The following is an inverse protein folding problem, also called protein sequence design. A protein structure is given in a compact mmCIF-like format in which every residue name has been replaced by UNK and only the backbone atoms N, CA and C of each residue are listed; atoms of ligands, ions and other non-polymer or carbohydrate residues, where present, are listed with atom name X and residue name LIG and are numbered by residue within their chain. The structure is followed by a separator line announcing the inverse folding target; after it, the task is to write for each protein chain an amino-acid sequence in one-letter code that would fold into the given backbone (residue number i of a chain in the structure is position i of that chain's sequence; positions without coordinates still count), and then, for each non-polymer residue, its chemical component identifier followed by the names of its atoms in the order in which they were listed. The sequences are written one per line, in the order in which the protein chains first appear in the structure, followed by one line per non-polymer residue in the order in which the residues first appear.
data_IF_414041595908
#
_entry.id   IF_414041595908
#
_cell.length_a   1.000
_cell.length_b   1.000
_cell.length_c   1.000
_cell.angle_alpha   90.00
_cell.angle_beta   90.00
_cell.angle_gamma   90.00
#
_symmetry.space_group_name_H-M   'P 1'
#
loop_
_entity.id
_entity.type
_entity.pdbx_description
1 polymer ?
#
# COMPACT_ATOMS: atom_id res chain seq x y z
N UNK A 1 38.96 39.72 49.81
CA UNK A 1 38.03 39.60 48.81
C UNK A 1 37.52 38.57 49.23
N UNK A 2 36.20 37.65 49.57
CA UNK A 2 36.01 35.96 49.79
C UNK A 2 34.84 36.09 48.52
N UNK A 3 34.02 36.00 47.22
CA UNK A 3 33.41 35.94 46.61
C UNK A 3 32.36 34.79 47.23
N UNK A 4 31.20 35.44 47.65
CA UNK A 4 30.16 34.25 48.08
C UNK A 4 29.47 33.98 46.44
N UNK A 5 29.54 31.99 46.74
CA UNK A 5 28.80 31.42 45.75
C UNK A 5 27.67 30.96 45.81
N UNK A 6 26.74 31.80 44.91
CA UNK A 6 25.30 31.55 44.71
C UNK A 6 24.77 30.18 44.33
N UNK A 7 23.89 28.99 44.80
CA UNK A 7 23.36 28.15 44.50
C UNK A 7 23.17 27.53 42.94
N UNK A 8 23.77 27.06 42.26
CA UNK A 8 23.10 26.86 40.86
C UNK A 8 21.82 25.96 41.18
N UNK A 9 20.23 26.54 40.35
CA UNK A 9 19.27 25.99 40.73
C UNK A 9 19.25 24.86 39.52
N UNK A 10 19.36 23.57 39.88
CA UNK A 10 19.07 22.77 38.93
C UNK A 10 17.93 23.01 37.82
N UNK A 11 17.44 23.31 37.09
CA UNK A 11 16.57 23.21 36.04
C UNK A 11 16.26 21.47 35.92
N UNK A 12 15.45 21.31 36.07
CA UNK A 12 15.33 19.44 35.78
C UNK A 12 14.17 19.80 34.66
N UNK A 13 15.21 19.84 33.24
CA UNK A 13 14.32 19.69 32.26
C UNK A 13 13.86 18.00 32.40
N UNK A 14 12.52 17.62 32.19
CA UNK A 14 11.68 17.06 32.04
C UNK A 14 11.74 16.16 30.49
N UNK A 15 12.74 15.96 29.99
CA UNK A 15 12.86 15.47 28.89
C UNK A 15 11.42 14.11 28.57
N UNK A 16 10.62 14.81 28.07
CA UNK A 16 9.45 13.91 27.68
C UNK A 16 10.18 12.91 26.68
N UNK A 17 10.37 11.52 26.82
CA UNK A 17 11.10 10.49 25.81
C UNK A 17 9.85 9.94 25.26
N UNK A 18 8.88 10.78 24.53
CA UNK A 18 8.09 9.94 23.53
C UNK A 18 9.40 9.29 22.70
N UNK A 19 9.62 7.98 22.71
CA UNK A 19 10.17 7.22 21.81
C UNK A 19 9.15 7.29 20.61
N UNK A 20 10.07 7.87 19.62
CA UNK A 20 9.61 7.72 18.23
C UNK A 20 9.42 6.60 17.61
N UNK A 21 8.31 6.28 17.12
CA UNK A 21 7.92 5.41 16.34
C UNK A 21 8.69 4.44 15.39
N UNK A 22 9.13 3.52 15.88
CA UNK A 22 9.92 2.40 14.48
C UNK A 22 9.43 1.94 13.24
N UNK A 23 9.02 2.74 12.64
CA UNK A 23 8.33 2.60 11.37
C UNK A 23 9.30 1.30 10.55
N UNK A 24 10.32 1.65 10.52
CA UNK A 24 11.03 0.23 9.59
C UNK A 24 10.73 -1.17 10.36
N UNK A 25 10.73 -1.48 11.08
CA UNK A 25 10.50 -2.67 11.61
C UNK A 25 8.72 -2.94 12.26
N UNK A 26 8.56 -1.86 12.36
CA UNK A 26 7.14 -2.41 12.79
C UNK A 26 6.41 -2.58 11.91
N UNK A 27 5.83 -1.84 10.58
CA UNK A 27 5.17 -2.07 9.33
C UNK A 27 5.48 -3.50 9.18
N UNK A 28 6.57 -4.30 9.05
CA UNK A 28 6.93 -5.18 8.56
C UNK A 28 6.62 -6.41 9.75
N UNK A 29 6.38 -6.70 10.91
CA UNK A 29 6.72 -7.27 11.81
C UNK A 29 5.83 -8.71 12.53
N UNK A 30 4.38 -8.70 11.34
CA UNK A 30 3.40 -9.74 11.46
C UNK A 30 3.51 -10.43 10.21
N UNK A 31 4.24 -9.94 9.13
CA UNK A 31 4.39 -11.11 8.03
C UNK A 31 4.53 -12.09 7.64
N UNK A 32 5.57 -12.16 8.75
CA UNK A 32 6.05 -14.42 8.74
C UNK A 32 4.75 -14.74 9.37
N UNK A 33 3.81 -14.04 10.29
CA UNK A 33 2.46 -15.07 10.55
C UNK A 33 1.49 -14.43 9.54
N UNK A 34 1.56 -13.61 8.49
CA UNK A 34 0.31 -13.59 7.68
C UNK A 34 0.60 -14.34 6.30
N UNK A 35 2.18 -14.21 6.11
CA UNK A 35 2.21 -15.28 5.37
C UNK A 35 2.24 -17.11 5.23
N UNK A 36 2.06 -17.43 6.82
CA UNK A 36 0.82 -18.36 7.24
C UNK A 36 -0.43 -18.73 7.31
N UNK A 37 -0.99 -17.58 6.81
CA UNK A 37 -2.66 -17.16 6.34
C UNK A 37 -3.13 -17.81 5.13
N UNK A 38 -3.57 -18.56 4.69
CA UNK A 38 -4.60 -18.74 3.48
C UNK A 38 -4.69 -17.49 2.66
N UNK A 39 -4.48 -17.54 1.51
CA UNK A 39 -4.68 -16.61 0.74
C UNK A 39 -5.80 -16.63 -0.08
N UNK A 40 -6.36 -16.98 -0.56
CA UNK A 40 -8.08 -17.34 -0.67
C UNK A 40 -8.44 -18.16 -0.32
N UNK A 41 -10.59 -18.25 -0.39
CA UNK A 41 -11.19 -18.81 0.27
C UNK A 41 -12.26 -19.94 -0.69
N UNK A 42 -11.52 -19.30 -1.49
CA UNK A 42 -12.45 -20.16 -2.95
C UNK A 42 -12.09 -20.27 -4.58
N UNK A 43 -11.75 -20.88 -5.42
CA UNK A 43 -11.50 -20.56 -6.48
C UNK A 43 -12.30 -19.86 -7.43
N UNK A 44 -13.61 -20.38 -6.55
CA UNK A 44 -14.79 -19.38 -7.95
C UNK A 44 -14.40 -17.99 -8.21
N UNK A 45 -14.40 -17.47 -9.26
CA UNK A 45 -14.64 -16.05 -9.58
C UNK A 45 -15.49 -15.48 -9.77
N UNK A 46 -16.22 -14.60 -9.03
CA UNK A 46 -17.48 -14.22 -8.76
C UNK A 46 -17.60 -12.75 -8.23
N UNK A 47 -17.96 -11.84 -9.06
CA UNK A 47 -18.22 -10.25 -8.69
C UNK A 47 -16.79 -9.36 -8.44
N UNK A 48 -15.55 -9.94 -9.06
CA UNK A 48 -14.09 -9.71 -8.85
C UNK A 48 -13.10 -10.90 -10.33
N UNK A 49 -12.04 -9.85 -10.46
CA UNK A 49 -11.47 -10.73 -11.20
C UNK A 49 -10.08 -11.67 -9.86
N UNK A 50 -10.02 -12.45 -10.68
CA UNK A 50 -9.36 -13.68 -9.57
C UNK A 50 -10.14 -14.74 -8.94
N UNK A 51 -9.36 -15.70 -8.04
CA UNK A 51 -10.24 -16.50 -6.90
C UNK A 51 -10.68 -15.24 -5.68
N UNK A 52 -10.97 -16.17 -5.07
CA UNK A 52 -11.85 -15.06 -4.27
C UNK A 52 -10.80 -14.57 -2.54
N UNK A 53 -10.35 -13.89 -2.54
CA UNK A 53 -8.97 -13.73 -1.54
C UNK A 53 -10.11 -14.18 0.13
N UNK A 54 -9.22 -14.38 0.98
CA UNK A 54 -9.45 -15.00 2.40
C UNK A 54 -9.27 -13.38 3.09
N UNK A 55 -10.01 -13.30 4.20
CA UNK A 55 -10.15 -12.04 5.15
C UNK A 55 -8.79 -12.08 5.42
N UNK A 56 -7.96 -10.72 5.15
CA UNK A 56 -6.78 -10.81 6.52
C UNK A 56 -7.68 -9.83 7.69
N UNK A 57 -6.49 -10.09 8.85
CA UNK A 57 -7.27 -9.03 10.06
C UNK A 57 -6.42 -7.86 10.05
N UNK A 58 -7.18 -6.95 10.59
CA UNK A 58 -6.80 -5.59 10.75
C UNK A 58 -5.17 -5.54 11.67
N UNK A 59 -4.28 -4.93 11.42
CA UNK A 59 -3.03 -5.28 12.09
C UNK A 59 -3.18 -4.07 13.16
N UNK A 60 -1.93 -4.49 14.36
CA UNK A 60 -2.42 -3.57 15.57
C UNK A 60 -1.44 -2.54 14.91
N UNK A 61 -1.61 -1.24 15.33
CA UNK A 61 -0.61 -0.25 15.01
C UNK A 61 -0.10 0.13 16.17
N UNK A 62 1.22 0.07 16.67
CA UNK A 62 1.66 0.40 18.02
C UNK A 62 1.15 2.10 18.31
N UNK A 63 0.91 2.03 19.64
CA UNK A 63 0.32 3.30 20.14
C UNK A 63 1.59 4.42 19.82
N UNK A 64 2.75 4.30 20.17
CA UNK A 64 3.77 5.57 19.23
C UNK A 64 3.49 5.99 18.03
N UNK A 65 3.03 5.13 17.16
CA UNK A 65 3.15 5.60 16.20
C UNK A 65 1.73 6.81 15.31
N UNK A 66 2.15 7.21 14.67
CA UNK A 66 0.80 7.98 14.02
C UNK A 66 0.45 7.15 12.95
N UNK A 67 -1.06 7.01 12.95
CA UNK A 67 -1.95 5.91 12.73
C UNK A 67 -1.94 5.42 11.07
N UNK A 68 -1.85 7.07 10.51
CA UNK A 68 -1.80 7.10 8.71
C UNK A 68 -0.75 6.87 8.27
N UNK A 69 0.29 7.56 9.11
CA UNK A 69 1.59 7.46 8.20
C UNK A 69 2.23 5.66 8.67
N UNK A 70 1.92 5.34 9.58
CA UNK A 70 1.88 4.06 9.88
C UNK A 70 1.56 3.42 8.57
N UNK A 71 0.10 3.22 8.58
CA UNK A 71 -0.86 2.48 7.50
C UNK A 71 -0.12 2.61 6.26
N UNK A 72 -0.03 3.74 5.71
CA UNK A 72 0.68 4.75 4.36
C UNK A 72 1.85 3.97 4.19
N UNK A 73 3.12 3.96 5.09
CA UNK A 73 4.41 3.27 4.79
C UNK A 73 4.12 1.57 5.13
N UNK A 74 3.14 1.05 5.44
CA UNK A 74 2.59 -0.45 5.53
C UNK A 74 2.06 -0.99 3.90
N UNK A 75 1.21 -0.05 3.72
CA UNK A 75 0.81 -0.88 2.23
C UNK A 75 2.01 -0.35 1.17
N UNK A 76 3.22 0.64 1.30
CA UNK A 76 4.21 0.36 0.28
C UNK A 76 5.41 -0.65 0.62
N UNK A 77 5.47 -1.04 1.91
CA UNK A 77 6.42 -1.65 2.70
C UNK A 77 5.78 -3.46 1.95
N UNK A 78 4.34 -3.83 1.86
CA UNK A 78 3.68 -5.01 1.53
C UNK A 78 3.54 -4.89 0.55
N UNK A 79 3.47 -4.06 -0.53
CA UNK A 79 3.90 -3.69 -2.22
C UNK A 79 5.01 -4.27 -2.42
N UNK A 80 6.45 -3.73 -1.75
CA UNK A 80 7.52 -4.09 -1.75
C UNK A 80 7.81 -5.69 -2.01
N UNK A 81 7.46 -6.18 -0.79
CA UNK A 81 7.54 -7.98 -0.65
C UNK A 81 7.46 -8.41 -1.85
N UNK A 82 6.26 -7.98 -2.98
CA UNK A 82 5.83 -8.94 -3.53
C UNK A 82 6.83 -8.30 -5.51
N UNK A 83 7.84 -7.90 -5.43
CA UNK A 83 8.96 -7.64 -6.09
C UNK A 83 9.37 -8.85 -6.63
N UNK A 84 9.25 -8.76 -8.02
CA UNK A 84 9.61 -9.83 -8.94
C UNK A 84 8.70 -10.75 -9.40
N UNK A 85 7.32 -11.00 -8.23
CA UNK A 85 6.41 -11.32 -8.91
C UNK A 85 5.41 -11.91 -10.40
N UNK A 86 5.88 -12.35 -10.98
CA UNK A 86 5.33 -11.83 -12.56
C UNK A 86 3.75 -11.72 -12.69
N UNK A 87 3.56 -11.08 -13.80
CA UNK A 87 2.58 -10.80 -14.05
C UNK A 87 1.61 -11.75 -14.63
N UNK A 88 0.54 -11.69 -14.24
CA UNK A 88 -0.46 -12.86 -14.73
C UNK A 88 -1.96 -12.45 -14.14
N UNK A 89 -3.04 -12.47 -15.73
CA UNK A 89 -4.59 -12.26 -15.40
C UNK A 89 -5.45 -12.74 -14.55
N UNK A 90 -6.16 -12.79 -14.23
CA UNK A 90 -6.77 -13.08 -12.57
C UNK A 90 -6.06 -13.30 -11.62
N UNK A 91 -5.53 -13.23 -11.22
CA UNK A 91 -4.16 -14.18 -9.82
C UNK A 91 -4.16 -13.42 -8.79
N UNK A 92 -3.71 -13.94 -8.01
CA UNK A 92 -3.36 -13.85 -6.27
C UNK A 92 -2.03 -14.30 -6.39
N UNK A 93 -1.01 -13.84 -5.20
CA UNK A 93 0.49 -14.63 -5.37
C UNK A 93 0.55 -16.03 -5.54
N UNK A 94 0.04 -16.67 -4.40
CA UNK A 94 0.43 -18.56 -4.81
C UNK A 94 -1.11 -19.18 -5.20
N UNK A 95 -2.06 -18.75 -5.62
CA UNK A 95 -2.85 -18.96 -6.31
C UNK A 95 -2.77 -20.06 -7.41
N UNK A 96 -2.42 -21.32 -7.26
CA UNK A 96 -1.90 -22.51 -8.45
C UNK A 96 -2.84 -23.31 -9.39
N UNK A 97 -3.67 -22.58 -10.06
CA UNK A 97 -4.05 -23.74 -10.97
C UNK A 97 -3.34 -24.27 -12.30
N UNK A 98 -1.80 -24.46 -12.11
CA UNK A 98 -1.22 -25.41 -12.62
C UNK A 98 -0.13 -24.05 -14.03
N UNK A 99 -0.81 -22.94 -13.50
CA UNK A 99 0.23 -21.93 -13.98
C UNK A 99 0.62 -21.40 -13.60
N UNK A 100 1.52 -21.51 -12.36
CA UNK A 100 2.21 -20.98 -11.34
C UNK A 100 1.94 -19.68 -10.78
N UNK A 101 2.29 -19.03 -9.75
CA UNK A 101 2.67 -17.72 -8.96
C UNK A 101 2.14 -16.59 -9.43
N UNK A 102 1.74 -15.37 -9.54
CA UNK A 102 1.25 -14.36 -10.21
C UNK A 102 -0.03 -13.15 -10.09
N UNK A 103 0.16 -11.92 -10.48
CA UNK A 103 -0.75 -10.87 -10.37
C UNK A 103 -1.18 -9.90 -11.15
N UNK A 104 -2.09 -9.45 -11.10
CA UNK A 104 -2.57 -8.06 -12.34
C UNK A 104 -2.44 -6.76 -11.57
N UNK A 105 -2.69 -6.13 -12.07
CA UNK A 105 -2.89 -5.05 -11.64
C UNK A 105 -3.45 -4.25 -10.57
N UNK A 106 -4.98 -4.93 -10.78
CA UNK A 106 -6.08 -4.37 -9.66
C UNK A 106 -6.25 -5.70 -8.97
N UNK A 107 -5.63 -7.04 -9.08
CA UNK A 107 -5.55 -7.67 -7.37
C UNK A 107 -4.01 -7.92 -6.95
N UNK A 108 -3.00 -6.93 -7.45
CA UNK A 108 -1.75 -6.60 -7.02
C UNK A 108 -2.11 -5.15 -5.58
N UNK A 109 -3.48 -4.36 -6.26
CA UNK A 109 -3.50 -3.55 -5.48
C UNK A 109 -4.40 -3.71 -4.19
N UNK A 110 -5.42 -4.71 -4.38
CA UNK A 110 -6.38 -5.06 -4.02
C UNK A 110 -5.46 -6.19 -2.89
N UNK A 111 -5.11 -6.88 -3.34
CA UNK A 111 -4.34 -8.14 -2.45
C UNK A 111 -3.13 -6.87 -1.58
N UNK A 112 -2.31 -6.25 -2.14
CA UNK A 112 -1.70 -5.08 -1.09
C UNK A 112 -2.61 -4.65 0.32
N UNK A 113 -3.65 -4.41 0.08
CA UNK A 113 -4.91 -3.38 0.64
C UNK A 113 -5.16 -4.50 1.94
N UNK A 114 -5.71 -6.10 1.36
CA UNK A 114 -6.14 -6.50 2.28
C UNK A 114 -5.11 -7.32 2.98
N UNK A 115 -3.83 -7.73 2.46
CA UNK A 115 -2.65 -8.44 3.03
C UNK A 115 -2.96 -7.43 4.29
N UNK A 116 -2.15 -6.25 3.23
CA UNK A 116 -1.77 -5.23 5.31
C UNK A 116 -2.43 -5.03 5.98
N UNK A 117 -4.16 -4.44 5.61
CA UNK A 117 -4.68 -3.69 6.38
C UNK A 117 -5.60 -4.41 6.53
N UNK A 118 -5.91 -5.72 5.93
CA UNK A 118 -7.53 -6.48 6.28
C UNK A 118 -8.58 -5.88 5.08
N UNK A 119 -8.35 -4.11 4.65
CA UNK A 119 -9.48 -3.80 3.82
C UNK A 119 -9.64 -4.12 2.25
N UNK A 120 -10.49 -4.62 2.28
CA UNK A 120 -10.89 -5.20 0.76
C UNK A 120 -11.46 -4.33 -0.32
N UNK A 121 -11.16 -4.27 -1.32
CA UNK A 121 -11.17 -3.19 -2.13
C UNK A 121 -11.52 -4.39 -3.63
N UNK A 122 -12.38 -3.73 -4.81
CA UNK A 122 -13.22 -4.87 -5.88
C UNK A 122 -11.30 -4.99 -6.65
N UNK A 123 -11.59 -6.12 -6.97
CA UNK A 123 -10.38 -6.52 -7.82
C UNK A 123 -10.16 -6.29 -9.41
N UNK A 124 -11.71 -6.36 -9.90
CA UNK A 124 -11.93 -5.51 -11.06
C UNK A 124 -11.69 -3.82 -11.44
N UNK A 125 -10.88 -4.00 -12.52
CA UNK A 125 -9.95 -2.51 -12.62
C UNK A 125 -10.93 -1.36 -12.83
N UNK A 126 -12.34 -2.02 -13.43
CA UNK A 126 -13.38 -0.75 -13.68
C UNK A 126 -13.81 -0.55 -12.40
N UNK A 127 -14.62 -1.35 -11.54
CA UNK A 127 -14.98 -1.25 -9.96
C UNK A 127 -14.09 -0.79 -9.63
N UNK A 128 -12.84 -1.21 -9.10
CA UNK A 128 -11.84 -0.24 -8.46
C UNK A 128 -11.79 0.49 -8.94
N UNK A 129 -11.65 1.56 -9.93
CA UNK A 129 -11.51 3.02 -10.28
C UNK A 129 -13.15 3.40 -9.47
N UNK A 130 -14.05 2.94 -9.65
CA UNK A 130 -15.30 3.81 -9.50
C UNK A 130 -15.85 3.29 -7.98
N UNK A 131 -14.62 2.30 -7.44
CA UNK A 131 -15.67 2.13 -5.69
C UNK A 131 -13.92 1.90 -4.83
N UNK A 132 -13.14 1.87 -5.16
CA UNK A 132 -12.10 2.24 -4.06
C UNK A 132 -11.78 3.52 -3.45
N UNK A 133 -11.75 3.48 -1.90
CA UNK A 133 -11.88 4.49 -1.04
C UNK A 133 -12.77 6.26 -2.02
N UNK A 134 -12.02 7.23 -1.18
CA UNK A 134 -12.49 8.35 -2.21
C UNK A 134 -11.69 9.24 -2.79
N UNK A 135 -12.18 9.53 -4.15
CA UNK A 135 -11.91 10.26 -4.81
C UNK A 135 -11.61 11.57 -4.27
N UNK A 136 -9.89 11.84 -5.08
CA UNK A 136 -9.38 13.10 -4.93
C UNK A 136 -9.27 14.25 -5.31
N UNK A 137 -9.43 14.94 -4.45
CA UNK A 137 -9.94 16.97 -5.93
C UNK A 137 -7.82 16.86 -6.54
N UNK A 138 -8.29 17.43 -7.39
CA UNK A 138 -7.53 17.79 -8.84
C UNK A 138 -5.97 18.00 -8.52
N UNK A 139 -6.27 19.12 -7.22
CA UNK A 139 -4.69 19.80 -6.13
C UNK A 139 -4.49 19.03 -4.80
N UNK A 140 -5.07 18.27 -4.63
CA UNK A 140 -4.90 17.13 -3.35
C UNK A 140 -3.64 16.90 -3.36
N UNK A 141 -2.81 17.28 -2.68
CA UNK A 141 -1.05 15.96 -2.56
C UNK A 141 -1.74 14.59 -2.53
N UNK A 142 -0.71 13.96 -3.08
CA UNK A 142 -0.68 12.46 -3.31
C UNK A 142 0.17 12.13 -2.03
N UNK A 143 -0.43 10.90 -1.70
CA UNK A 143 0.20 10.73 -0.22
C UNK A 143 0.19 8.95 -0.32
N UNK A 144 1.64 8.29 0.49
CA UNK A 144 2.14 6.98 -0.10
C UNK A 144 0.84 5.84 0.18
N UNK A 145 0.95 5.40 -1.13
CA UNK A 145 -0.62 4.38 -1.23
C UNK A 145 -1.63 4.81 -1.50
N UNK A 146 -2.19 6.04 -2.29
CA UNK A 146 -2.78 6.32 -3.09
C UNK A 146 -2.79 5.16 -4.18
N UNK A 147 -4.23 4.91 -4.68
CA UNK A 147 -4.27 4.56 -5.82
C UNK A 147 -4.59 5.12 -7.10
N UNK A 148 -3.46 5.18 -8.13
CA UNK A 148 -3.29 6.04 -9.33
C UNK A 148 -4.17 4.92 -10.05
N UNK A 149 -4.97 5.81 -11.28
CA UNK A 149 -6.01 4.92 -12.41
C UNK A 149 -5.33 5.91 -13.33
N UNK A 150 -4.87 4.63 -14.26
CA UNK A 150 -4.36 5.36 -15.59
C UNK A 150 -4.89 4.38 -17.01
N UNK A 151 -5.29 5.52 -17.88
CA UNK A 151 -5.81 5.38 -19.00
C UNK A 151 -5.27 4.72 -20.02
N UNK A 152 -5.30 3.56 -20.85
CA UNK A 152 -4.99 3.37 -22.13
C UNK A 152 -4.40 4.89 -23.00
N UNK A 153 -3.96 4.36 -23.81
CA UNK A 153 -2.44 5.11 -24.53
C UNK A 153 -3.85 5.95 -25.11
N UNK A 154 -4.54 5.66 -26.32
CA UNK A 154 -5.90 6.14 -26.69
C UNK A 154 -7.01 7.18 -25.66
N UNK A 155 -6.62 6.92 -24.50
CA UNK A 155 -7.38 7.37 -23.25
C UNK A 155 -8.71 7.36 -22.78
N UNK A 156 -9.12 6.17 -23.71
CA UNK A 156 -10.36 5.51 -24.05
C UNK A 156 -11.48 5.10 -22.81
N UNK A 157 -9.98 4.65 -21.86
CA UNK A 157 -10.48 3.83 -20.82
C UNK A 157 -9.65 3.52 -19.90
N UNK A 158 -10.31 3.49 -18.56
CA UNK A 158 -9.36 3.12 -17.65
C UNK A 158 -8.71 1.61 -17.57
N UNK A 159 -7.50 1.31 -17.82
CA UNK A 159 -6.91 0.00 -17.97
C UNK A 159 -5.89 -0.13 -17.01
N UNK A 160 -5.56 0.45 -15.76
CA UNK A 160 -4.80 0.46 -15.13
C UNK A 160 -4.37 1.21 -13.79
N UNK A 161 -3.94 -0.03 -12.60
CA UNK A 161 -3.31 0.76 -11.55
C UNK A 161 -2.01 0.75 -11.07
N UNK A 162 -1.63 1.69 -10.03
CA UNK A 162 -0.30 1.49 -9.64
C UNK A 162 -0.53 2.51 -8.25
N UNK A 163 0.25 1.75 -7.27
CA UNK A 163 0.02 2.67 -5.61
C UNK A 163 1.34 3.67 -6.17
N UNK A 164 1.33 4.68 -5.42
CA UNK A 164 2.32 5.62 -4.96
C UNK A 164 2.70 5.63 -4.07
N UNK A 165 3.73 6.05 -4.60
CA UNK A 165 5.35 5.75 -3.07
C UNK A 165 5.49 7.07 -2.56
N UNK A 166 6.32 8.39 -4.00
CA UNK A 166 6.68 9.20 -3.76
C UNK A 166 6.51 9.89 -5.32
N UNK A 167 7.00 11.85 -5.33
CA UNK A 167 6.96 12.40 -6.30
C UNK A 167 7.64 11.97 -7.97
N UNK A 168 8.42 10.82 -7.63
CA UNK A 168 8.88 10.28 -8.74
C UNK A 168 8.59 8.69 -8.94
N UNK A 169 7.93 8.14 -7.95
CA UNK A 169 7.95 6.86 -8.04
C UNK A 169 6.72 6.15 -7.62
N UNK A 170 6.34 5.19 -8.28
CA UNK A 170 5.00 4.38 -8.18
C UNK A 170 5.79 3.01 -8.05
N UNK A 171 4.75 2.03 -7.40
CA UNK A 171 4.73 0.11 -8.02
C UNK A 171 3.53 0.00 -8.17
N UNK A 172 3.63 -0.92 -9.01
CA UNK A 172 2.25 -2.07 -9.72
C UNK A 172 2.91 -3.54 -9.99
N UNK A 173 2.19 -3.97 -10.77
CA UNK A 173 2.08 -5.18 -11.53
C UNK A 173 1.83 -4.75 -12.69
N UNK A 174 3.16 -5.08 -13.75
CA UNK A 174 3.18 -4.70 -15.01
C UNK A 174 3.59 -5.74 -15.72
N UNK A 175 3.64 -6.27 -17.34
CA UNK A 175 4.25 -6.52 -17.81
C UNK A 175 5.25 -7.94 -17.21
N UNK A 176 6.52 -7.13 -17.01
CA UNK A 176 7.59 -8.03 -16.21
C UNK A 176 7.38 -8.26 -15.23
N UNK A 177 6.36 -8.02 -14.70
CA UNK A 177 5.82 -8.64 -13.33
C UNK A 177 5.89 -6.97 -11.91
N UNK A 178 6.00 -7.43 -10.75
CA UNK A 178 5.88 -6.59 -9.74
C UNK A 178 6.85 -5.98 -9.13
N UNK A 179 7.13 -4.75 -9.78
CA UNK A 179 7.99 -3.56 -9.85
C UNK A 179 7.99 -1.82 -9.33
N UNK A 180 9.09 -1.74 -8.28
CA UNK A 180 9.04 0.18 -8.35
C UNK A 180 9.46 0.67 -10.21
N UNK A 181 8.27 1.61 -10.16
CA UNK A 181 8.92 2.52 -11.53
C UNK A 181 8.58 3.62 -11.32
N UNK A 182 9.56 4.61 -12.13
CA UNK A 182 9.52 5.62 -12.44
C UNK A 182 7.68 6.36 -12.75
N UNK A 183 7.68 7.46 -11.86
CA UNK A 183 6.34 7.93 -12.32
C UNK A 183 6.38 8.86 -13.76
N UNK A 184 6.50 8.55 -15.14
CA UNK A 184 6.82 8.88 -15.53
C UNK A 184 6.03 8.50 -17.23
N UNK A 185 6.20 9.26 -18.23
CA UNK A 185 5.86 8.09 -19.60
C UNK A 185 4.17 8.12 -19.28
N UNK A 186 4.05 6.67 -19.78
CA UNK A 186 2.73 6.30 -20.07
C UNK A 186 2.00 6.43 -18.54
N UNK A 187 1.95 6.32 -17.55
CA UNK A 187 2.10 6.34 -16.23
C UNK A 187 1.71 8.18 -15.71
N UNK A 188 2.60 8.74 -16.08
CA UNK A 188 2.01 9.99 -15.56
C UNK A 188 1.30 11.17 -17.00
N UNK A 189 1.53 10.42 -18.65
CA UNK A 189 0.76 11.18 -19.01
C UNK A 189 -0.68 10.95 -19.57
N UNK A 190 -1.40 9.26 -18.91
CA UNK A 190 -2.81 9.05 -19.03
C UNK A 190 -2.72 8.64 -17.47
N UNK A 191 -2.44 9.61 -16.79
CA UNK A 191 -3.25 9.35 -15.42
C UNK A 191 -4.26 10.48 -15.17
N UNK A 192 -5.70 9.82 -14.64
CA UNK A 192 -6.63 9.93 -14.92
C UNK A 192 -7.03 10.73 -13.55
N UNK A 193 -7.12 10.00 -12.80
CA UNK A 193 -7.11 10.57 -11.18
C UNK A 193 -6.76 9.57 -10.23
N UNK A 194 -6.66 9.81 -8.73
CA UNK A 194 -6.47 9.25 -7.87
C UNK A 194 -7.80 8.90 -6.55
N UNK A 195 -7.23 7.87 -5.96
CA UNK A 195 -8.46 7.45 -4.96
C UNK A 195 -7.28 7.59 -4.11
N UNK A 196 -7.77 7.49 -2.62
CA UNK A 196 -7.85 7.25 -1.10
C UNK A 196 -8.07 6.51 -0.34
N UNK A 197 -7.56 5.63 -0.03
CA UNK A 197 -8.15 4.35 1.40
C UNK A 197 -8.11 4.84 2.78
N UNK A 198 -7.00 5.31 2.92
CA UNK A 198 -5.82 5.42 4.23
C UNK A 198 -6.64 7.03 4.62
N UNK A 199 -7.35 7.17 5.19
CA UNK A 199 -7.51 8.83 5.97
C UNK A 199 -7.56 8.41 7.92
#
# INVERSE_FOLDING_TARGET
MIKKLLPFCLLISVFNTYAECNYQASVTSDFAWRDSLSEYKSPNYRDSWGPKPASYPAPQIPADCDPVKWQQQRIVAVAEKYIGLPYKHHHIPEFDNGSGAGLDCSNFTSWVYNYGLGIKINSDISKQADTAGRILSPNEPLQPGDLLFIRTIDDSRISHVVIYIDPNHIIDDHGSGVKIREFKGWYKNHFAYARRIIN
#
